data_IF_918576810890
#
_entry.id   IF_918576810890
#
_cell.length_a   1.000
_cell.length_b   1.000
_cell.length_c   1.000
_cell.angle_alpha   90.00
_cell.angle_beta   90.00
_cell.angle_gamma   90.00
#
_symmetry.space_group_name_H-M   'P 1'
#
loop_
_entity.id
_entity.type
_entity.pdbx_description
1 polymer ?
#
# COMPACT_ATOMS: atom_id res chain seq x y z
N UNK A 1 32.93 9.37 16.86
CA UNK A 1 33.39 10.14 15.52
C UNK A 1 32.08 10.65 14.99
N UNK A 2 31.69 11.65 14.49
CA UNK A 2 30.64 12.21 13.52
C UNK A 2 30.01 13.11 13.80
N UNK A 3 30.80 13.85 14.01
CA UNK A 3 30.13 15.87 14.41
C UNK A 3 31.17 16.41 13.22
N UNK A 4 31.84 16.34 13.10
CA UNK A 4 32.94 17.07 12.33
C UNK A 4 32.84 17.73 10.60
N UNK A 5 31.65 17.07 10.23
CA UNK A 5 31.25 17.20 8.36
C UNK A 5 30.00 18.47 7.82
N UNK A 6 29.85 19.58 9.27
CA UNK A 6 28.64 20.01 8.28
C UNK A 6 28.93 21.31 8.16
N UNK A 7 30.19 21.45 8.68
CA UNK A 7 30.79 23.24 8.83
C UNK A 7 31.32 23.33 7.78
N UNK A 8 31.94 22.35 6.91
CA UNK A 8 32.68 22.40 5.71
C UNK A 8 32.46 22.80 4.26
N UNK A 9 30.61 21.87 4.30
CA UNK A 9 30.16 21.78 3.17
C UNK A 9 29.06 23.51 3.28
N UNK A 10 29.04 24.07 4.09
CA UNK A 10 28.59 25.14 4.32
C UNK A 10 29.26 26.64 4.05
N UNK A 11 30.73 26.20 4.03
CA UNK A 11 31.94 27.31 3.69
C UNK A 11 32.05 27.46 2.24
N UNK A 12 31.66 25.93 1.51
CA UNK A 12 32.40 25.70 0.18
C UNK A 12 31.23 26.75 -0.42
N UNK A 13 29.69 27.00 0.03
CA UNK A 13 28.78 26.96 -0.64
C UNK A 13 28.34 28.79 -0.87
N UNK A 14 29.65 29.80 0.29
CA UNK A 14 29.79 30.87 0.34
C UNK A 14 31.02 31.45 -0.86
N UNK A 15 31.30 30.50 -1.12
CA UNK A 15 32.99 31.26 -1.77
C UNK A 15 33.14 31.29 -3.33
N UNK A 16 31.80 30.77 -4.30
CA UNK A 16 32.26 30.70 -5.05
C UNK A 16 30.73 31.79 -6.03
N UNK A 17 30.92 32.63 -6.59
CA UNK A 17 30.63 33.23 -7.46
C UNK A 17 29.08 34.45 -7.57
N UNK A 18 29.13 35.58 -6.75
CA UNK A 18 28.80 36.91 -7.02
C UNK A 18 29.15 37.04 -8.32
N UNK A 19 28.81 37.10 -9.57
CA UNK A 19 28.66 37.84 -10.49
C UNK A 19 27.98 37.71 -11.67
N UNK A 20 27.15 39.50 -12.00
CA UNK A 20 26.00 39.53 -12.24
C UNK A 20 25.88 39.04 -14.19
N UNK A 21 24.98 38.70 -14.69
CA UNK A 21 24.60 39.22 -15.76
C UNK A 21 22.99 39.51 -16.30
N UNK A 22 22.68 40.65 -15.97
CA UNK A 22 21.38 40.94 -16.31
C UNK A 22 20.62 39.99 -17.14
N UNK A 23 19.50 39.42 -17.18
CA UNK A 23 18.32 38.34 -17.88
C UNK A 23 16.98 38.37 -17.57
N UNK A 24 16.17 38.57 -17.71
CA UNK A 24 14.93 38.25 -16.76
C UNK A 24 14.62 37.00 -16.09
N UNK A 25 14.08 37.29 -14.98
CA UNK A 25 13.34 36.32 -14.52
C UNK A 25 12.36 35.83 -15.20
N UNK A 26 12.99 34.84 -16.51
CA UNK A 26 12.07 33.39 -16.77
C UNK A 26 11.58 32.61 -15.68
N UNK A 27 10.59 32.83 -14.62
CA UNK A 27 10.17 32.13 -13.99
C UNK A 27 10.19 30.87 -14.88
N UNK A 28 10.81 29.64 -15.09
CA UNK A 28 10.50 28.49 -15.05
C UNK A 28 9.54 28.01 -14.06
N UNK A 29 7.73 28.27 -15.01
CA UNK A 29 7.01 27.87 -14.33
C UNK A 29 6.66 26.21 -14.15
N UNK A 30 7.30 25.68 -13.89
CA UNK A 30 7.13 24.40 -13.38
C UNK A 30 6.30 24.23 -12.20
N UNK A 31 5.07 24.03 -12.49
CA UNK A 31 3.82 23.94 -12.36
C UNK A 31 3.80 22.51 -11.72
N UNK A 32 4.31 22.26 -10.49
CA UNK A 32 4.12 21.48 -9.68
C UNK A 32 2.92 21.67 -9.44
N UNK A 33 1.96 21.34 -9.96
CA UNK A 33 0.57 20.58 -9.14
C UNK A 33 1.08 19.80 -7.91
N UNK A 34 1.24 20.59 -7.16
CA UNK A 34 0.97 19.71 -6.14
C UNK A 34 -0.42 19.66 -5.02
N UNK A 35 -1.28 17.91 -5.82
CA UNK A 35 -2.33 18.18 -5.82
C UNK A 35 -2.71 17.90 -4.22
N UNK A 36 -3.58 18.79 -4.13
CA UNK A 36 -4.18 19.51 -2.66
C UNK A 36 -4.35 18.08 -1.50
N UNK A 37 -3.74 17.50 -0.51
CA UNK A 37 -4.55 16.54 0.31
C UNK A 37 -5.81 16.18 0.31
N UNK A 38 -7.14 17.01 0.11
CA UNK A 38 -7.99 16.29 -0.18
C UNK A 38 -8.22 16.01 -1.74
N UNK A 39 -7.25 16.07 -2.75
CA UNK A 39 -7.86 15.46 -3.81
C UNK A 39 -7.37 14.42 -3.63
N UNK A 40 -6.33 13.75 -3.38
CA UNK A 40 -4.99 12.61 -3.14
C UNK A 40 -6.14 12.23 -1.58
N UNK A 41 -6.87 12.31 -0.69
CA UNK A 41 -8.04 11.57 -0.12
C UNK A 41 -8.76 11.22 -1.11
N UNK A 42 -9.75 11.74 -1.73
CA UNK A 42 -10.87 12.05 -2.61
C UNK A 42 -10.31 10.37 -3.85
N UNK A 43 -9.09 10.31 -4.15
CA UNK A 43 -8.40 9.44 -5.20
C UNK A 43 -8.54 8.63 -4.75
N UNK A 44 -8.01 8.08 -3.22
CA UNK A 44 -8.17 6.89 -2.39
C UNK A 44 -9.59 6.16 -2.16
N UNK A 45 -10.23 7.41 -1.85
CA UNK A 45 -11.84 6.83 -1.27
C UNK A 45 -12.08 6.18 -2.23
N UNK A 46 -11.86 6.79 -3.55
CA UNK A 46 -12.72 6.20 -4.65
C UNK A 46 -12.40 4.81 -5.35
N UNK A 47 -10.94 5.00 -5.15
CA UNK A 47 -9.74 3.65 -5.77
C UNK A 47 -10.72 2.59 -4.85
N UNK A 48 -10.43 2.88 -3.75
CA UNK A 48 -11.71 1.65 -2.27
C UNK A 48 -12.58 1.04 -2.83
N UNK A 49 -13.63 2.08 -2.70
CA UNK A 49 -15.09 2.27 -3.68
C UNK A 49 -15.20 0.95 -4.29
N UNK A 50 -14.00 1.39 -5.82
CA UNK A 50 -13.86 0.29 -6.71
C UNK A 50 -13.80 -0.85 -6.53
N UNK A 51 -12.70 -1.13 -5.51
CA UNK A 51 -12.22 -2.78 -4.83
C UNK A 51 -13.77 -3.16 -4.14
N UNK A 52 -13.69 -2.33 -3.41
CA UNK A 52 -14.60 -3.34 -2.55
C UNK A 52 -16.37 -3.33 -2.94
N UNK A 53 -16.41 -2.81 -4.29
CA UNK A 53 -17.93 -3.36 -5.01
C UNK A 53 -17.78 -5.23 -5.14
N UNK A 54 -16.78 -5.51 -5.01
CA UNK A 54 -16.43 -6.90 -5.53
C UNK A 54 -16.81 -8.15 -4.33
N UNK A 55 -16.60 -7.65 -3.16
CA UNK A 55 -16.38 -8.02 -1.88
C UNK A 55 -18.04 -8.07 -0.44
N UNK A 56 -18.38 -8.36 -0.59
CA UNK A 56 -19.94 -8.52 0.53
C UNK A 56 -19.50 -8.03 1.88
N UNK A 57 -20.33 -7.09 2.35
CA UNK A 57 -19.84 -7.01 3.95
C UNK A 57 -19.28 -8.11 4.60
N UNK A 58 -20.41 -8.87 4.98
CA UNK A 58 -19.83 -9.97 5.11
C UNK A 58 -18.23 -10.93 5.07
N UNK A 59 -17.93 -11.03 3.88
CA UNK A 59 -16.86 -11.40 3.27
C UNK A 59 -15.79 -10.35 3.72
N UNK A 60 -15.68 -9.32 3.65
CA UNK A 60 -15.31 -8.10 4.62
C UNK A 60 -14.73 -8.48 5.91
N UNK A 61 -15.57 -8.54 6.55
CA UNK A 61 -15.14 -8.91 7.83
C UNK A 61 -14.30 -9.76 7.68
N UNK A 62 -14.49 -11.26 7.18
CA UNK A 62 -13.61 -12.58 7.09
C UNK A 62 -12.39 -12.24 6.72
N UNK A 63 -12.25 -11.55 5.64
CA UNK A 63 -11.37 -11.26 4.91
C UNK A 63 -10.31 -10.19 6.27
N UNK A 64 -10.36 -9.19 6.80
CA UNK A 64 -10.39 -8.19 7.75
C UNK A 64 -9.92 -8.77 8.90
N UNK A 65 -10.69 -9.75 9.63
CA UNK A 65 -10.58 -10.51 10.71
C UNK A 65 -9.13 -11.63 10.50
N UNK A 66 -9.22 -12.65 9.62
CA UNK A 66 -8.02 -13.21 8.53
C UNK A 66 -7.02 -12.55 9.13
N UNK A 67 -6.53 -10.93 8.40
CA UNK A 67 -5.38 -10.24 8.16
C UNK A 67 -4.92 -9.55 9.48
N UNK A 68 -5.93 -9.54 10.67
CA UNK A 68 -5.63 -8.68 11.74
C UNK A 68 -5.64 -9.21 13.23
N UNK A 69 -6.31 -10.50 13.27
CA UNK A 69 -6.54 -11.89 14.87
C UNK A 69 -5.41 -12.31 14.37
N UNK A 70 -4.80 -13.06 12.82
CA UNK A 70 -4.04 -13.59 12.96
C UNK A 70 -3.45 -15.10 13.70
N UNK A 71 -5.36 -15.26 13.84
CA UNK A 71 -5.52 -16.86 14.33
C UNK A 71 -5.56 -17.75 13.22
N UNK A 72 -4.93 -18.75 13.30
CA UNK A 72 -4.56 -19.95 12.48
C UNK A 72 -5.42 -20.70 13.01
N UNK A 73 -6.76 -20.42 12.07
CA UNK A 73 -7.80 -21.01 12.27
C UNK A 73 -9.26 -19.73 11.68
N UNK A 74 -8.77 -18.87 11.65
CA UNK A 74 -9.82 -18.14 10.90
C UNK A 74 -9.47 -18.03 9.39
N UNK A 75 -10.02 -18.86 9.09
CA UNK A 75 -9.93 -19.58 7.55
C UNK A 75 -11.18 -18.73 6.90
N UNK A 76 -10.67 -18.12 6.14
CA UNK A 76 -11.49 -17.63 5.49
C UNK A 76 -12.12 -18.53 4.32
N UNK A 77 -13.63 -18.46 4.12
CA UNK A 77 -14.71 -19.26 3.42
C UNK A 77 -14.20 -19.31 2.25
N UNK A 78 -14.37 -20.74 1.61
CA UNK A 78 -13.96 -20.79 -0.16
C UNK A 78 -14.81 -19.86 -0.79
N UNK A 79 -16.33 -19.36 -0.67
CA UNK A 79 -17.07 -18.28 -0.97
C UNK A 79 -15.84 -16.70 -0.95
N UNK A 80 -15.88 -16.70 0.25
CA UNK A 80 -15.13 -15.41 0.42
C UNK A 80 -13.52 -15.19 -0.25
N UNK A 81 -12.97 -16.40 -0.52
CA UNK A 81 -11.40 -16.68 -0.93
C UNK A 81 -12.02 -16.41 -2.80
N UNK A 82 -13.32 -17.20 -3.17
CA UNK A 82 -13.50 -16.09 -4.45
C UNK A 82 -13.70 -14.94 -5.11
N UNK A 83 -14.74 -13.94 -3.99
CA UNK A 83 -14.63 -12.76 -3.96
C UNK A 83 -13.74 -11.76 -3.75
N UNK A 84 -12.65 -12.16 -2.36
CA UNK A 84 -11.33 -11.47 -2.57
C UNK A 84 -10.25 -11.68 -3.44
N UNK A 85 -10.33 -12.85 -4.08
CA UNK A 85 -9.59 -13.18 -5.65
C UNK A 85 -10.11 -12.14 -6.80
N UNK A 86 -11.35 -12.73 -6.95
CA UNK A 86 -12.01 -11.76 -7.82
C UNK A 86 -11.78 -10.14 -7.75
N UNK A 87 -11.74 -9.98 -6.75
CA UNK A 87 -11.47 -8.37 -6.43
C UNK A 87 -10.30 -7.99 -6.64
N UNK A 88 -9.36 -8.80 -6.47
CA UNK A 88 -7.47 -8.97 -6.97
C UNK A 88 -6.59 -8.57 -5.97
N UNK A 89 -5.78 -8.50 -6.58
CA UNK A 89 -4.50 -8.71 -5.71
C UNK A 89 -3.94 -7.13 -5.32
N UNK A 90 -4.05 -6.33 -6.23
CA UNK A 90 -3.84 -4.70 -6.00
C UNK A 90 -5.39 -3.90 -5.16
N UNK A 91 -6.20 -4.66 -5.19
CA UNK A 91 -7.21 -4.28 -4.05
C UNK A 91 -7.22 -4.58 -2.80
N UNK A 92 -6.54 -6.51 -2.54
CA UNK A 92 -5.68 -6.67 -1.56
C UNK A 92 -4.75 -5.81 -1.06
N UNK A 93 -3.82 -5.94 -1.40
CA UNK A 93 -2.64 -4.91 -1.09
C UNK A 93 -3.28 -3.52 -0.39
N UNK A 94 -4.26 -2.90 -1.27
CA UNK A 94 -4.45 -1.36 -0.79
C UNK A 94 -5.34 -1.83 0.37
N UNK A 95 -5.92 -2.92 1.08
CA UNK A 95 -6.62 -3.08 1.80
C UNK A 95 -5.73 -3.07 2.91
N UNK A 96 -4.51 -4.21 2.55
CA UNK A 96 -3.35 -4.37 3.47
C UNK A 96 -2.79 -2.60 4.30
N UNK A 97 -2.24 -2.08 3.42
CA UNK A 97 -1.57 -0.84 3.21
C UNK A 97 -2.60 0.13 4.27
N UNK A 98 -4.02 0.32 4.46
CA UNK A 98 -5.28 0.77 5.00
C UNK A 98 -4.95 0.29 6.37
N UNK A 99 -4.57 -1.15 6.75
CA UNK A 99 -5.18 -2.03 7.77
C UNK A 99 -3.48 -1.57 8.34
N UNK A 100 -2.25 -1.50 7.65
CA UNK A 100 -1.24 -1.26 8.32
C UNK A 100 -0.94 0.07 8.93
N UNK A 101 -2.04 1.06 8.28
CA UNK A 101 -1.43 2.61 8.66
C UNK A 101 -2.30 2.30 9.84
N UNK A 102 -3.60 2.22 10.24
CA UNK A 102 -4.62 1.88 11.23
C UNK A 102 -3.96 1.30 12.55
N UNK A 103 -3.47 0.17 12.31
CA UNK A 103 -2.83 -0.64 13.01
C UNK A 103 -1.33 -0.33 13.22
N UNK A 104 -0.41 0.44 13.18
CA UNK A 104 0.79 0.58 13.15
C UNK A 104 1.72 -0.21 14.10
N UNK A 105 1.25 -0.50 15.67
CA UNK A 105 2.19 -1.68 16.25
C UNK A 105 2.22 -2.64 16.25
N UNK A 106 1.09 -3.56 15.21
CA UNK A 106 1.03 -4.61 14.69
C UNK A 106 1.37 -4.69 12.81
N UNK A 107 1.61 -4.19 12.80
CA UNK A 107 1.88 -3.50 11.08
C UNK A 107 2.55 -5.09 10.24
N UNK A 108 3.65 -5.97 11.02
CA UNK A 108 4.91 -6.77 10.53
C UNK A 108 3.50 -8.11 10.89
N UNK A 109 2.82 -7.94 11.74
CA UNK A 109 1.84 -9.43 12.00
C UNK A 109 0.53 -9.28 11.18
N UNK A 110 0.42 -7.80 10.72
CA UNK A 110 -0.96 -7.43 9.65
C UNK A 110 -0.55 -7.87 8.27
N UNK A 111 1.05 -7.56 7.82
CA UNK A 111 1.58 -7.77 6.67
C UNK A 111 2.16 -9.58 5.98
N UNK A 112 2.37 -9.83 7.10
CA UNK A 112 2.45 -11.30 7.24
C UNK A 112 0.88 -12.32 6.96
N UNK A 113 -0.32 -11.93 8.03
CA UNK A 113 -1.41 -12.38 7.93
C UNK A 113 -1.90 -12.09 6.51
N UNK A 114 -2.42 -11.13 5.56
CA UNK A 114 -2.64 -10.80 4.71
C UNK A 114 -2.24 -11.07 3.61
N UNK A 115 -0.45 -11.55 3.50
CA UNK A 115 0.45 -12.55 2.65
C UNK A 115 -0.46 -14.09 2.60
N UNK A 116 -0.74 -14.47 4.20
CA UNK A 116 -0.96 -15.64 4.26
C UNK A 116 -2.74 -16.02 3.84
N UNK A 117 -3.56 -15.27 4.08
CA UNK A 117 -4.77 -14.94 3.79
C UNK A 117 -5.18 -15.25 2.36
N UNK A 118 -4.13 -14.46 1.56
CA UNK A 118 -3.87 -14.05 0.06
C UNK A 118 -4.15 -15.68 -0.38
N UNK A 119 -2.35 -16.22 -0.13
CA UNK A 119 -1.84 -17.89 -0.39
C UNK A 119 -3.06 -18.86 -0.09
N UNK A 120 -3.75 -18.75 1.17
CA UNK A 120 -4.60 -19.54 1.31
C UNK A 120 -5.76 -19.66 0.08
N UNK A 121 -6.04 -18.46 0.69
CA UNK A 121 -7.64 -18.27 -0.82
C UNK A 121 -6.81 -18.89 -2.32
N UNK A 122 -5.81 -18.37 -3.22
CA UNK A 122 -5.52 -18.74 -4.18
C UNK A 122 -5.56 -20.56 -3.78
N UNK A 123 -5.28 -21.51 -2.96
CA UNK A 123 -4.99 -22.76 -3.25
C UNK A 123 -6.70 -23.52 -3.03
N UNK A 124 -7.18 -22.40 -2.11
CA UNK A 124 -8.57 -22.96 -1.61
C UNK A 124 -9.20 -23.43 -3.15
N UNK A 125 -9.40 -21.97 -3.82
CA UNK A 125 -10.29 -22.02 -5.20
C UNK A 125 -9.20 -22.37 -6.48
N UNK A 126 -8.13 -23.18 -6.58
CA UNK A 126 -7.25 -24.06 -7.36
C UNK A 126 -7.80 -25.23 -7.78
N UNK A 127 -8.08 -25.40 -9.26
CA UNK A 127 -8.60 -26.88 -9.40
C UNK A 127 -8.24 -27.79 -8.58
N UNK A 128 -8.87 -28.72 -8.15
CA UNK A 128 -8.42 -30.14 -7.67
C UNK A 128 -7.18 -30.63 -8.54
N UNK A 129 -6.25 -31.20 -8.19
CA UNK A 129 -5.40 -31.83 -9.11
C UNK A 129 -6.21 -33.24 -9.36
N UNK A 130 -5.86 -33.63 -10.83
CA UNK A 130 -6.74 -34.47 -11.40
C UNK A 130 -6.26 -35.73 -10.48
N UNK A 131 -6.98 -36.84 -10.41
CA UNK A 131 -6.55 -37.88 -9.36
C UNK A 131 -5.75 -38.86 -10.66
N UNK A 132 -4.68 -39.06 -9.73
CA UNK A 132 -3.07 -39.72 -10.35
C UNK A 132 -3.85 -41.16 -10.78
N UNK A 133 -4.10 -41.96 -11.82
CA UNK A 133 -3.82 -42.99 -12.26
C UNK A 133 -2.67 -43.64 -11.41
N UNK A 134 -2.63 -44.60 -10.82
CA UNK A 134 -2.42 -45.76 -10.06
C UNK A 134 -3.19 -47.28 -10.65
#
# INVERSE_FOLDING_TARGET
MAALNILVVAALVLAVGTSLIGRGLVEAKLTKHTLSPAVIAKSRIRIWKNCAMHVTEHCGHEIVDSMTLGKKGASVTKNCCNQLVKMGLNCHILMTNMLEKEFSATKDKILKSSFGTWENCLAQIAPSPAPSKH
#
